data_IF_272600400968
#
_entry.id   IF_272600400968
#
_cell.length_a   1.000
_cell.length_b   1.000
_cell.length_c   1.000
_cell.angle_alpha   90.00
_cell.angle_beta   90.00
_cell.angle_gamma   90.00
#
_symmetry.space_group_name_H-M   'P 1'
#
loop_
_entity.id
_entity.type
_entity.pdbx_description
1 polymer ?
#
# COMPACT_ATOMS: atom_id res chain seq x y z
N UNK A 1 11.95 -19.24 14.53
CA UNK A 1 11.27 -19.04 13.08
C UNK A 1 11.28 -17.71 12.67
N UNK A 2 12.05 -17.37 11.41
CA UNK A 2 11.72 -16.30 10.94
C UNK A 2 11.02 -16.17 9.90
N UNK A 3 10.22 -15.22 10.09
CA UNK A 3 9.16 -15.14 8.66
C UNK A 3 9.54 -13.61 7.71
N UNK A 4 10.83 -13.57 7.46
CA UNK A 4 11.54 -12.17 6.64
C UNK A 4 10.76 -12.25 5.58
N UNK A 5 11.13 -13.68 4.83
CA UNK A 5 10.64 -13.68 3.15
C UNK A 5 9.22 -13.47 3.24
N UNK A 6 8.42 -14.35 3.65
CA UNK A 6 6.97 -14.23 3.49
C UNK A 6 6.33 -13.00 3.84
N UNK A 7 6.93 -12.00 5.22
CA UNK A 7 6.64 -10.63 4.97
C UNK A 7 7.22 -10.25 3.81
N UNK A 8 8.01 -10.17 3.06
CA UNK A 8 8.38 -9.25 2.22
C UNK A 8 7.94 -9.64 1.11
N UNK A 9 7.63 -10.49 0.60
CA UNK A 9 6.32 -11.13 -0.29
C UNK A 9 5.29 -10.41 -0.45
N UNK A 10 4.41 -10.40 0.79
CA UNK A 10 3.19 -9.47 1.99
C UNK A 10 3.30 -7.98 0.88
N UNK A 11 4.74 -7.61 1.77
CA UNK A 11 5.51 -6.25 1.81
C UNK A 11 4.98 -5.79 0.05
N UNK A 12 5.82 -6.62 -0.54
CA UNK A 12 5.66 -6.74 -2.32
C UNK A 12 4.59 -6.18 -2.77
N UNK A 13 3.39 -7.07 -2.23
CA UNK A 13 2.20 -7.07 -3.08
C UNK A 13 1.50 -5.93 -2.60
N UNK A 14 1.34 -5.46 -1.15
CA UNK A 14 0.99 -4.41 -0.58
C UNK A 14 1.35 -3.13 -1.80
N UNK A 15 2.81 -2.78 -1.76
CA UNK A 15 3.26 -1.67 -2.47
C UNK A 15 2.55 -1.99 -4.21
N UNK A 16 2.42 -2.94 -5.15
CA UNK A 16 1.55 -2.97 -5.91
C UNK A 16 0.42 -3.00 -5.76
N UNK A 17 -0.55 -3.44 -5.04
CA UNK A 17 -2.20 -3.05 -4.71
C UNK A 17 -2.08 -1.01 -4.80
N UNK A 18 -1.28 -0.84 -3.45
CA UNK A 18 -0.82 1.09 -3.83
C UNK A 18 -0.90 1.44 -4.96
N UNK A 19 -0.38 0.92 -5.50
CA UNK A 19 0.21 1.51 -7.21
C UNK A 19 -1.23 1.48 -7.71
N UNK A 20 -2.05 0.44 -7.61
CA UNK A 20 -3.21 0.54 -8.85
C UNK A 20 -3.92 1.00 -8.37
N UNK A 21 -4.19 1.17 -6.37
CA UNK A 21 -5.53 2.75 -6.16
C UNK A 21 -4.96 3.41 -6.34
N UNK A 22 -3.52 3.92 -6.27
CA UNK A 22 -3.10 5.44 -7.12
C UNK A 22 -3.75 5.64 -8.50
N UNK A 23 -3.61 4.99 -9.14
CA UNK A 23 -4.57 5.04 -10.42
C UNK A 23 -5.47 4.84 -10.38
N UNK A 24 -6.22 4.05 -9.65
CA UNK A 24 -7.81 4.54 -9.78
C UNK A 24 -8.20 5.64 -9.48
N UNK A 25 -7.22 6.15 -8.31
CA UNK A 25 -8.01 7.84 -7.52
C UNK A 25 -7.75 8.50 -8.22
N UNK A 26 -6.53 8.52 -9.22
CA UNK A 26 -6.55 9.64 -10.43
C UNK A 26 -7.32 9.35 -11.75
N UNK A 27 -7.82 8.28 -12.00
CA UNK A 27 -8.75 7.93 -13.14
C UNK A 27 -10.06 9.03 -12.55
N UNK A 28 -10.75 8.65 -11.47
CA UNK A 28 -11.87 9.02 -10.44
C UNK A 28 -11.74 10.30 -10.95
N UNK A 29 -10.64 11.26 -10.26
CA UNK A 29 -10.37 12.57 -10.43
C UNK A 29 -10.81 13.04 -11.69
N UNK A 30 -9.56 12.83 -12.78
CA UNK A 30 -10.22 12.97 -14.00
C UNK A 30 -11.50 13.07 -14.47
N UNK A 31 -12.19 11.94 -14.00
CA UNK A 31 -13.82 11.78 -14.29
C UNK A 31 -14.62 12.88 -13.43
N UNK A 32 -14.11 13.37 -12.25
CA UNK A 32 -14.82 14.53 -11.56
C UNK A 32 -15.14 14.24 -10.68
N UNK A 33 -14.83 12.49 -10.22
CA UNK A 33 -15.37 11.87 -9.04
C UNK A 33 -14.34 11.94 -8.23
N UNK A 34 -15.30 12.42 -6.72
CA UNK A 34 -14.33 12.44 -5.31
C UNK A 34 -13.56 11.02 -4.97
N UNK A 35 -11.98 11.06 -5.28
CA UNK A 35 -11.41 9.88 -4.75
C UNK A 35 -11.31 10.22 -3.24
N UNK A 36 -11.53 10.50 -2.16
CA UNK A 36 -11.49 11.08 -0.86
C UNK A 36 -11.42 9.70 0.25
N UNK A 37 -12.27 9.34 -0.08
CA UNK A 37 -12.68 7.89 0.89
C UNK A 37 -11.36 7.03 -0.03
N UNK A 38 -10.28 7.02 -1.17
CA UNK A 38 -9.86 6.19 -1.35
C UNK A 38 -8.14 6.61 -1.19
N UNK A 39 -8.41 7.94 -1.14
CA UNK A 39 -7.02 8.40 -0.71
C UNK A 39 -6.76 8.13 1.16
N UNK A 40 -8.01 7.85 1.55
CA UNK A 40 -7.69 7.27 3.18
C UNK A 40 -6.66 6.31 2.89
N UNK A 41 -7.74 5.19 2.14
CA UNK A 41 -6.95 4.06 2.04
C UNK A 41 -5.67 3.89 1.96
N UNK A 42 -4.94 4.54 0.80
CA UNK A 42 -3.99 5.09 0.75
C UNK A 42 -2.89 5.16 1.70
N UNK A 43 -3.16 6.21 2.33
CA UNK A 43 -2.43 6.62 3.67
C UNK A 43 -2.53 5.04 4.75
N UNK A 44 -3.96 4.79 4.59
CA UNK A 44 -3.52 3.36 5.38
C UNK A 44 -2.59 2.41 4.98
N UNK A 45 -1.97 1.57 3.68
CA UNK A 45 -1.71 1.20 2.69
C UNK A 45 -0.10 1.74 3.33
N UNK A 46 -0.01 2.93 3.09
CA UNK A 46 1.83 3.47 3.56
C UNK A 46 1.92 3.19 5.20
N UNK A 47 1.14 3.14 5.76
CA UNK A 47 1.72 3.03 7.19
C UNK A 47 1.64 1.71 7.45
N UNK A 48 0.44 0.76 6.88
CA UNK A 48 1.15 -0.88 6.58
C UNK A 48 2.21 -1.23 6.28
N UNK A 49 3.07 -0.34 4.73
CA UNK A 49 3.79 -1.20 3.94
C UNK A 49 4.85 -0.43 4.66
N UNK A 50 4.97 1.28 5.47
CA UNK A 50 5.97 1.56 6.55
C UNK A 50 6.06 0.45 8.25
N UNK A 51 5.32 -0.53 8.55
CA UNK A 51 5.33 -1.33 9.52
C UNK A 51 5.99 -2.67 9.25
N UNK A 52 5.53 -3.17 7.99
CA UNK A 52 6.30 -4.26 7.47
C UNK A 52 7.40 -4.16 7.30
N UNK A 53 7.78 -2.57 6.51
CA UNK A 53 9.43 -2.67 6.29
C UNK A 53 9.77 -2.34 6.94
N UNK A 54 9.75 -2.03 8.35
CA UNK A 54 10.33 -2.24 10.13
C UNK A 54 10.31 -3.73 10.30
N UNK A 55 9.64 -4.25 10.32
CA UNK A 55 9.85 -5.36 10.48
C UNK A 55 10.80 -6.38 9.55
N UNK A 56 10.63 -6.48 8.65
CA UNK A 56 11.54 -7.11 7.57
C UNK A 56 13.39 -6.63 7.99
N UNK A 57 13.71 -5.14 8.08
CA UNK A 57 14.69 -4.66 8.08
C UNK A 57 14.98 -4.60 9.84
N UNK A 58 14.73 -5.33 10.73
CA UNK A 58 15.21 -5.58 12.33
C UNK A 58 15.05 -7.28 12.61
N UNK A 59 14.59 -8.06 11.33
CA UNK A 59 15.03 -9.17 10.70
C UNK A 59 16.37 -9.69 9.89
#
# INVERSE_FOLDING_TARGET
>A
MNYKKEVQEVLTQIRFTKNRLAGITLEMDTEGRDPASLEEALEALDDVIDILADYVAEE
#
